data_IF_399525350261
#
_entry.id   IF_399525350261
#
_cell.length_a   1.000
_cell.length_b   1.000
_cell.length_c   1.000
_cell.angle_alpha   90.00
_cell.angle_beta   90.00
_cell.angle_gamma   90.00
#
_symmetry.space_group_name_H-M   'P 1'
#
loop_
_entity.id
_entity.type
_entity.pdbx_description
1 polymer ?
2 polymer ?
3 non-polymer ?
4 water ?
#
# COMPACT_ATOMS: atom_id res chain seq x y z
N UNK A 1 -12.41 -8.69 14.88
CA UNK A 1 -12.01 -9.96 14.29
C UNK A 1 -11.64 -9.77 12.82
N UNK A 2 -11.22 -10.87 12.19
CA UNK A 2 -10.80 -10.81 10.79
C UNK A 2 -11.94 -10.42 9.86
N UNK A 3 -13.19 -10.56 10.29
CA UNK A 3 -14.34 -10.20 9.47
C UNK A 3 -14.61 -8.70 9.44
N UNK A 4 -13.87 -7.92 10.23
CA UNK A 4 -14.08 -6.48 10.28
C UNK A 4 -14.08 -5.87 8.89
N UNK A 5 -14.84 -4.80 8.75
CA UNK A 5 -14.99 -4.13 7.48
C UNK A 5 -13.91 -3.09 7.20
N UNK A 6 -13.11 -2.73 8.19
CA UNK A 6 -12.04 -1.76 7.97
C UNK A 6 -10.92 -1.99 8.99
N UNK A 7 -9.74 -1.51 8.63
CA UNK A 7 -8.60 -1.56 9.53
C UNK A 7 -7.54 -0.60 9.04
N UNK A 8 -6.65 -0.22 9.96
CA UNK A 8 -5.45 0.53 9.63
C UNK A 8 -4.25 -0.33 10.00
N UNK A 9 -3.28 -0.43 9.11
CA UNK A 9 -2.07 -1.20 9.39
C UNK A 9 -0.87 -0.48 8.82
N UNK A 10 0.30 -0.78 9.36
CA UNK A 10 1.54 -0.14 8.98
C UNK A 10 2.60 -1.17 8.67
N UNK A 11 3.57 -0.76 7.84
CA UNK A 11 4.72 -1.58 7.49
C UNK A 11 5.93 -0.65 7.40
N UNK A 12 6.99 -1.00 8.12
CA UNK A 12 8.20 -0.19 8.13
C UNK A 12 9.24 -0.87 7.24
N UNK A 13 9.64 -0.18 6.19
CA UNK A 13 10.63 -0.68 5.24
C UNK A 13 12.01 -0.22 5.72
N UNK A 14 12.90 -1.18 5.95
CA UNK A 14 14.25 -0.91 6.44
C UNK A 14 15.24 -0.87 5.27
N UNK A 15 16.42 -0.28 5.54
CA UNK A 15 17.42 -0.07 4.51
C UNK A 15 16.79 0.57 3.27
N UNK A 16 15.93 1.56 3.53
CA UNK A 16 15.08 2.09 2.47
C UNK A 16 15.87 2.64 1.30
N UNK A 17 16.92 3.40 1.59
CA UNK A 17 17.74 4.00 0.53
C UNK A 17 18.32 2.95 -0.42
N UNK A 18 18.39 1.70 0.02
CA UNK A 18 18.97 0.61 -0.76
C UNK A 18 17.93 -0.27 -1.43
N UNK A 19 16.65 0.10 -1.32
CA UNK A 19 15.59 -0.73 -1.89
C UNK A 19 15.78 -0.87 -3.39
N UNK A 20 15.61 -2.08 -3.87
CA UNK A 20 15.82 -2.41 -5.28
C UNK A 20 14.69 -3.25 -5.84
N UNK A 21 14.22 -4.25 -5.09
CA UNK A 21 13.11 -5.11 -5.46
C UNK A 21 11.86 -4.67 -4.72
N UNK A 22 10.71 -5.10 -5.20
CA UNK A 22 9.49 -4.86 -4.47
C UNK A 22 9.52 -5.59 -3.13
N UNK A 23 8.99 -4.94 -2.10
CA UNK A 23 8.85 -5.53 -0.78
C UNK A 23 7.38 -5.54 -0.41
N UNK A 24 6.99 -6.52 0.39
CA UNK A 24 5.62 -6.82 0.72
C UNK A 24 5.48 -6.98 2.22
N UNK A 25 4.45 -6.39 2.79
CA UNK A 25 4.18 -6.52 4.23
C UNK A 25 3.53 -7.87 4.55
N UNK A 26 3.54 -8.25 5.82
CA UNK A 26 2.65 -9.30 6.28
C UNK A 26 1.20 -8.90 6.07
N UNK A 27 0.29 -9.87 6.06
CA UNK A 27 -1.12 -9.56 5.80
C UNK A 27 -1.84 -8.98 7.00
N UNK A 28 -2.75 -8.05 6.69
CA UNK A 28 -3.77 -7.55 7.61
C UNK A 28 -5.10 -8.06 7.11
N UNK A 29 -5.87 -8.73 7.97
CA UNK A 29 -7.13 -9.33 7.55
C UNK A 29 -8.29 -8.37 7.75
N UNK A 30 -9.02 -8.14 6.65
CA UNK A 30 -10.22 -7.30 6.60
C UNK A 30 -11.18 -8.04 5.68
N UNK A 31 -12.43 -8.22 6.12
CA UNK A 31 -13.40 -9.06 5.40
C UNK A 31 -12.85 -10.47 5.20
N UNK A 32 -12.01 -10.90 6.13
CA UNK A 32 -11.40 -12.22 6.14
C UNK A 32 -10.46 -12.45 4.96
N UNK A 33 -10.01 -11.38 4.28
CA UNK A 33 -9.06 -11.49 3.19
C UNK A 33 -7.73 -10.86 3.60
N UNK A 34 -6.61 -11.33 3.04
CA UNK A 34 -5.29 -10.77 3.38
C UNK A 34 -4.94 -9.55 2.52
N UNK A 35 -4.76 -8.41 3.18
CA UNK A 35 -4.36 -7.17 2.52
C UNK A 35 -2.91 -6.88 2.88
N UNK A 36 -2.14 -6.36 1.91
CA UNK A 36 -0.73 -6.12 2.12
C UNK A 36 -0.32 -4.80 1.47
N UNK A 37 0.70 -4.18 2.06
CA UNK A 37 1.40 -3.05 1.49
C UNK A 37 2.52 -3.55 0.60
N UNK A 38 2.63 -2.98 -0.60
CA UNK A 38 3.72 -3.24 -1.54
C UNK A 38 4.43 -1.94 -1.82
N UNK A 39 5.76 -1.96 -1.73
CA UNK A 39 6.58 -0.78 -1.99
C UNK A 39 7.71 -1.16 -2.92
N UNK A 40 8.00 -0.29 -3.90
CA UNK A 40 9.12 -0.55 -4.79
C UNK A 40 9.61 0.76 -5.36
N UNK A 41 10.89 0.87 -5.71
CA UNK A 41 11.34 2.05 -6.45
C UNK A 41 10.83 2.01 -7.88
N UNK A 42 10.53 3.19 -8.42
CA UNK A 42 10.03 3.32 -9.77
C UNK A 42 10.79 4.45 -10.46
N UNK A 43 10.82 4.39 -11.79
CA UNK A 43 11.59 5.32 -12.59
C UNK A 43 10.77 5.79 -13.78
N UNK A 44 10.92 7.07 -14.13
CA UNK A 44 10.19 7.66 -15.24
C UNK A 44 10.98 8.80 -15.87
N UNK A 50 13.68 10.54 -13.34
CA UNK A 50 13.49 10.80 -11.90
C UNK A 50 12.88 9.57 -11.22
N UNK A 51 13.30 9.35 -9.99
CA UNK A 51 12.99 8.14 -9.24
C UNK A 51 11.85 8.47 -8.28
N UNK A 52 10.92 7.52 -8.13
CA UNK A 52 9.75 7.72 -7.29
C UNK A 52 9.52 6.51 -6.41
N UNK A 53 8.71 6.73 -5.38
CA UNK A 53 8.22 5.67 -4.52
C UNK A 53 6.96 5.09 -5.14
N UNK A 54 6.99 3.80 -5.48
CA UNK A 54 5.77 3.08 -5.83
C UNK A 54 5.17 2.47 -4.56
N UNK A 55 3.87 2.69 -4.38
CA UNK A 55 3.18 2.30 -3.15
C UNK A 55 1.81 1.78 -3.53
N UNK A 56 1.55 0.50 -3.26
CA UNK A 56 0.34 -0.18 -3.67
C UNK A 56 -0.27 -0.95 -2.53
N UNK A 57 -1.59 -1.13 -2.61
CA UNK A 57 -2.34 -2.01 -1.73
C UNK A 57 -2.70 -3.28 -2.51
N UNK A 58 -2.42 -4.43 -1.93
CA UNK A 58 -2.67 -5.72 -2.55
C UNK A 58 -3.73 -6.49 -1.75
N UNK A 59 -4.64 -7.17 -2.45
CA UNK A 59 -5.68 -7.98 -1.82
C UNK A 59 -5.64 -9.41 -2.34
N UNK A 60 -5.56 -10.38 -1.43
CA UNK A 60 -5.86 -11.78 -1.73
C UNK A 60 -5.07 -12.34 -2.92
N UNK A 61 -3.79 -11.95 -3.03
CA UNK A 61 -3.03 -12.26 -4.23
C UNK A 61 -2.60 -13.72 -4.31
N UNK A 62 -2.35 -14.36 -3.17
CA UNK A 62 -1.81 -15.72 -3.19
C UNK A 62 -2.85 -16.72 -3.64
N UNK A 63 -4.14 -16.46 -3.39
CA UNK A 63 -5.19 -17.42 -3.68
C UNK A 63 -5.23 -17.76 -5.16
N UNK A 64 -5.42 -19.05 -5.47
CA UNK A 64 -5.61 -19.48 -6.83
C UNK A 64 -7.06 -19.36 -7.29
N UNK A 65 -7.95 -18.84 -6.45
CA UNK A 65 -9.33 -18.63 -6.86
C UNK A 65 -9.42 -17.56 -7.94
N UNK A 66 -10.32 -17.77 -8.90
CA UNK A 66 -10.65 -16.77 -9.90
C UNK A 66 -12.07 -16.26 -9.75
N UNK A 67 -12.75 -16.62 -8.68
CA UNK A 67 -14.15 -16.23 -8.49
C UNK A 67 -14.33 -15.02 -7.58
N UNK A 68 -13.30 -14.61 -6.87
CA UNK A 68 -13.45 -13.64 -5.80
C UNK A 68 -13.39 -12.21 -6.31
N UNK A 69 -14.03 -11.32 -5.56
CA UNK A 69 -13.85 -9.89 -5.79
C UNK A 69 -14.17 -9.16 -4.50
N UNK A 70 -13.57 -7.98 -4.34
CA UNK A 70 -13.84 -7.15 -3.17
C UNK A 70 -13.59 -5.70 -3.55
N UNK A 71 -14.60 -4.87 -3.39
CA UNK A 71 -14.42 -3.43 -3.61
C UNK A 71 -13.96 -2.77 -2.33
N UNK A 72 -12.95 -1.92 -2.42
CA UNK A 72 -12.50 -1.20 -1.25
C UNK A 72 -12.09 0.22 -1.60
N UNK A 73 -12.21 1.10 -0.61
CA UNK A 73 -11.57 2.40 -0.62
C UNK A 73 -10.43 2.35 0.39
N UNK A 74 -9.39 3.14 0.14
CA UNK A 74 -8.27 3.13 1.06
C UNK A 74 -7.55 4.47 1.02
N UNK A 75 -6.88 4.77 2.13
CA UNK A 75 -5.96 5.89 2.23
C UNK A 75 -4.57 5.30 2.40
N UNK A 76 -3.68 5.62 1.46
CA UNK A 76 -2.28 5.19 1.49
C UNK A 76 -1.46 6.37 1.98
N UNK A 77 -0.69 6.16 3.05
CA UNK A 77 -0.02 7.26 3.73
C UNK A 77 1.44 6.90 4.02
N UNK A 78 2.36 7.81 3.74
CA UNK A 78 3.73 7.70 4.22
C UNK A 78 3.84 8.59 5.45
N UNK A 79 4.23 7.97 6.57
CA UNK A 79 4.25 8.66 7.86
C UNK A 79 5.43 9.62 7.92
N UNK A 80 5.15 10.85 8.36
CA UNK A 80 6.20 11.78 8.76
C UNK A 80 6.38 11.61 10.27
N UNK A 81 7.52 11.07 10.69
CA UNK A 81 7.69 10.76 12.10
C UNK A 81 7.87 12.01 12.96
N UNK A 82 8.25 13.15 12.37
CA UNK A 82 8.41 14.37 13.15
C UNK A 82 7.09 15.10 13.37
N UNK A 83 6.13 14.94 12.47
CA UNK A 83 4.93 15.76 12.51
C UNK A 83 3.90 15.03 11.67
N UNK A 84 2.91 14.39 12.32
CA UNK A 84 1.93 13.64 11.54
C UNK A 84 1.13 14.53 10.60
N UNK A 85 1.05 15.84 10.87
CA UNK A 85 0.35 16.70 9.93
C UNK A 85 1.10 16.80 8.60
N UNK A 86 2.37 16.42 8.57
CA UNK A 86 3.15 16.40 7.33
C UNK A 86 3.24 15.02 6.71
N UNK A 87 2.57 14.03 7.27
CA UNK A 87 2.47 12.75 6.59
C UNK A 87 1.75 12.97 5.27
N UNK A 88 2.08 12.16 4.28
CA UNK A 88 1.55 12.39 2.94
C UNK A 88 0.66 11.24 2.52
N UNK A 89 -0.57 11.57 2.13
CA UNK A 89 -1.54 10.54 1.82
C UNK A 89 -2.22 10.79 0.47
N UNK A 90 -2.67 9.68 -0.11
CA UNK A 90 -3.49 9.66 -1.31
C UNK A 90 -4.58 8.62 -1.13
N UNK A 91 -5.70 8.83 -1.78
CA UNK A 91 -6.86 7.95 -1.68
C UNK A 91 -7.03 7.14 -2.95
N UNK A 92 -7.55 5.92 -2.79
CA UNK A 92 -7.93 5.05 -3.90
C UNK A 92 -9.31 4.43 -3.66
N UNK A 93 -9.92 4.01 -4.76
CA UNK A 93 -11.10 3.14 -4.76
C UNK A 93 -10.89 2.12 -5.87
N UNK A 94 -11.11 0.84 -5.59
CA UNK A 94 -10.80 -0.18 -6.61
C UNK A 94 -11.56 -1.46 -6.30
N UNK A 95 -12.02 -2.11 -7.36
CA UNK A 95 -12.55 -3.47 -7.29
C UNK A 95 -11.38 -4.44 -7.49
N UNK A 96 -10.96 -5.06 -6.39
CA UNK A 96 -9.88 -6.04 -6.40
C UNK A 96 -10.44 -7.40 -6.83
N UNK A 97 -9.71 -8.08 -7.70
CA UNK A 97 -10.05 -9.44 -8.12
C UNK A 97 -8.79 -10.09 -8.67
N UNK A 98 -8.89 -11.34 -9.11
CA UNK A 98 -7.68 -12.11 -9.35
C UNK A 98 -6.76 -11.50 -10.40
N UNK A 99 -7.31 -10.86 -11.43
CA UNK A 99 -6.52 -10.25 -12.49
C UNK A 99 -6.15 -8.80 -12.22
N UNK A 100 -6.66 -8.22 -11.14
CA UNK A 100 -6.29 -6.84 -10.78
C UNK A 100 -6.26 -6.80 -9.25
N UNK A 101 -5.25 -7.46 -8.69
CA UNK A 101 -5.21 -7.71 -7.25
C UNK A 101 -4.46 -6.65 -6.48
N UNK A 102 -3.99 -5.58 -7.14
CA UNK A 102 -3.36 -4.48 -6.43
C UNK A 102 -3.70 -3.16 -7.11
N UNK A 103 -3.55 -2.09 -6.35
CA UNK A 103 -3.86 -0.75 -6.85
C UNK A 103 -3.13 0.27 -5.99
N UNK A 104 -2.66 1.33 -6.61
CA UNK A 104 -1.92 2.35 -5.89
C UNK A 104 -1.30 3.34 -6.85
N UNK A 105 -0.07 3.76 -6.57
CA UNK A 105 0.57 4.83 -7.31
C UNK A 105 2.02 4.48 -7.60
N UNK A 106 2.39 4.49 -8.87
CA UNK A 106 3.78 4.28 -9.21
C UNK A 106 4.63 5.50 -8.88
N UNK A 107 4.03 6.69 -8.86
CA UNK A 107 4.70 7.93 -8.51
C UNK A 107 4.04 8.52 -7.27
N UNK A 108 4.01 7.75 -6.19
CA UNK A 108 3.32 8.21 -4.98
C UNK A 108 3.95 9.50 -4.46
N UNK A 109 5.28 9.54 -4.39
CA UNK A 109 6.07 10.71 -4.00
C UNK A 109 7.44 10.57 -4.65
N UNK A 110 8.16 11.69 -4.73
CA UNK A 110 9.52 11.65 -5.23
C UNK A 110 10.43 10.91 -4.26
N UNK A 111 11.30 10.05 -4.81
CA UNK A 111 12.26 9.33 -3.99
C UNK A 111 13.18 10.29 -3.24
N UNK A 112 13.60 11.36 -3.91
CA UNK A 112 14.51 12.31 -3.28
C UNK A 112 13.86 13.03 -2.11
N UNK A 113 12.54 13.16 -2.11
CA UNK A 113 11.86 13.80 -0.98
C UNK A 113 11.75 12.84 0.20
N UNK A 114 11.31 11.61 -0.06
CA UNK A 114 11.13 10.69 1.05
C UNK A 114 12.46 10.37 1.73
N UNK A 115 13.54 10.33 0.97
CA UNK A 115 14.84 9.97 1.52
C UNK A 115 15.63 11.18 2.03
N UNK A 116 15.09 12.38 1.91
CA UNK A 116 15.78 13.59 2.37
C UNK A 116 15.76 13.63 3.90
N UNK A 117 16.90 13.52 4.57
CA UNK A 117 16.88 13.45 6.03
C UNK A 117 16.29 14.68 6.70
N UNK A 118 16.19 15.81 6.00
CA UNK A 118 15.64 17.01 6.60
C UNK A 118 14.12 17.05 6.56
N UNK A 119 13.47 16.10 5.87
CA UNK A 119 12.03 16.21 5.64
C UNK A 119 11.18 15.48 6.67
N UNK A 120 11.72 14.52 7.41
CA UNK A 120 10.99 13.88 8.47
C UNK A 120 10.28 12.58 8.13
N UNK A 121 10.50 12.01 6.95
CA UNK A 121 9.93 10.70 6.64
C UNK A 121 10.88 9.56 6.93
N UNK A 122 12.19 9.78 6.90
CA UNK A 122 13.17 8.72 7.00
C UNK A 122 13.97 8.89 8.29
N UNK A 123 14.22 7.77 8.97
CA UNK A 123 15.03 7.78 10.18
C UNK A 123 15.71 6.43 10.28
N UNK A 124 17.04 6.43 10.46
CA UNK A 124 17.81 5.19 10.51
C UNK A 124 17.54 4.33 9.27
N UNK A 125 17.37 5.02 8.13
CA UNK A 125 17.08 4.40 6.83
C UNK A 125 15.82 3.57 6.86
N UNK A 126 14.84 3.98 7.66
CA UNK A 126 13.54 3.33 7.73
C UNK A 126 12.46 4.33 7.37
N UNK A 127 11.45 3.85 6.63
CA UNK A 127 10.28 4.63 6.25
C UNK A 127 9.06 3.80 6.57
N UNK A 128 8.05 4.41 7.20
CA UNK A 128 6.84 3.71 7.57
C UNK A 128 5.68 4.08 6.67
N UNK A 129 5.02 3.05 6.15
CA UNK A 129 3.88 3.13 5.25
C UNK A 129 2.64 2.68 6.01
N UNK A 130 1.51 3.31 5.74
CA UNK A 130 0.27 3.00 6.42
C UNK A 130 -0.85 2.90 5.39
N UNK A 131 -1.76 1.95 5.60
CA UNK A 131 -2.99 1.88 4.84
C UNK A 131 -4.16 1.82 5.80
N UNK A 132 -5.17 2.67 5.54
CA UNK A 132 -6.50 2.54 6.13
C UNK A 132 -7.41 2.03 5.02
N UNK A 133 -7.92 0.81 5.16
CA UNK A 133 -8.73 0.19 4.13
C UNK A 133 -10.14 -0.03 4.65
N UNK A 134 -11.12 0.35 3.83
CA UNK A 134 -12.54 0.15 4.13
C UNK A 134 -13.10 -0.69 2.99
N UNK A 135 -13.37 -1.96 3.27
CA UNK A 135 -13.73 -2.92 2.24
C UNK A 135 -15.20 -3.29 2.34
N UNK A 136 -15.83 -3.41 1.18
CA UNK A 136 -17.17 -3.97 1.10
C UNK A 136 -17.14 -5.48 1.30
N UNK A 137 -18.31 -6.06 1.55
CA UNK A 137 -18.38 -7.51 1.66
C UNK A 137 -17.91 -8.12 0.34
N UNK A 138 -17.04 -9.12 0.38
CA UNK A 138 -16.59 -9.74 -0.87
C UNK A 138 -17.66 -10.61 -1.50
N UNK A 139 -17.44 -10.93 -2.77
CA UNK A 139 -18.21 -11.91 -3.50
C UNK A 139 -17.29 -13.06 -3.92
N UNK A 140 -17.87 -14.24 -4.06
CA UNK A 140 -17.13 -15.35 -4.60
C UNK A 140 -16.06 -15.93 -3.70
N UNK A 141 -16.18 -15.73 -2.38
CA UNK A 141 -15.25 -16.30 -1.40
C UNK A 141 -16.03 -17.17 -0.43
N UNK A 142 -16.78 -16.54 0.47
CA UNK A 142 -17.60 -17.24 1.45
C UNK A 142 -18.97 -17.43 0.81
N UNK A 143 -19.17 -18.61 0.24
CA UNK A 143 -20.38 -18.88 -0.52
C UNK A 143 -21.56 -19.23 0.39
N UNK B 1 2.11 13.22 -13.09
CA UNK B 1 1.00 12.45 -12.56
C UNK B 1 1.49 11.48 -11.49
N UNK B 2 0.65 11.18 -10.49
CA UNK B 2 1.05 10.20 -9.49
C UNK B 2 1.06 8.75 -9.98
N UNK B 3 0.67 8.48 -11.22
CA UNK B 3 0.75 7.12 -11.73
C UNK B 3 -0.21 6.15 -11.06
N UNK B 4 -1.46 6.57 -10.86
CA UNK B 4 -2.44 5.70 -10.24
C UNK B 4 -2.73 4.51 -11.15
N UNK B 5 -2.76 3.33 -10.56
CA UNK B 5 -3.06 2.13 -11.30
C UNK B 5 -2.46 0.91 -10.62
N UNK B 6 -2.41 -0.20 -11.36
CA UNK B 6 -1.81 -1.42 -10.82
C UNK B 6 -0.29 -1.31 -10.78
N UNK B 7 0.33 -2.23 -10.04
CA UNK B 7 1.79 -2.24 -9.95
C UNK B 7 2.43 -2.75 -11.24
N UNK B 8 1.73 -3.56 -12.01
CA UNK B 8 2.31 -4.16 -13.20
C UNK B 8 1.30 -4.32 -14.32
#
# INVERSE_FOLDING_TARGET
TSWRSEATFQFTVERFSRLSESVLSPPCFVRNLPWKIMVMPRFYPDRPHQKSVGFFLQCNAESDSTSWSCHAQAVLKIINYRDDEKSFSRRISHLFFHKENDWGFSNFMAWSEVTDPEKGFIDDDKVTFEVFVQADAPHGVAW
SPGEGPSG
#
